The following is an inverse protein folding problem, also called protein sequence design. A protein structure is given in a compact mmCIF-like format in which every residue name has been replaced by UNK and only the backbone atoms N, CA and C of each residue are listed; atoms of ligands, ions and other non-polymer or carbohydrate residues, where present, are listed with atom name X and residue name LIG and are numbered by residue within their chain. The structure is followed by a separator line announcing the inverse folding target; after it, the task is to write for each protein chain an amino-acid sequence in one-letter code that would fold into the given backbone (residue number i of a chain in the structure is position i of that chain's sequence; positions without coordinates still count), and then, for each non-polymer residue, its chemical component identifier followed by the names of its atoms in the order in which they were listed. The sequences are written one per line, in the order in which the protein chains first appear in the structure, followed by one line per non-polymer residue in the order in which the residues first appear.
data_IF_846567295163
#
_entry.id   IF_846567295163
#
_cell.length_a   1.000
_cell.length_b   1.000
_cell.length_c   1.000
_cell.angle_alpha   90.00
_cell.angle_beta   90.00
_cell.angle_gamma   90.00
#
_symmetry.space_group_name_H-M   'P 1'
#
loop_
_entity.id
_entity.type
_entity.pdbx_description
1 polymer ?
#
# COMPACT_ATOMS: atom_id res chain seq x y z
N UNK A 1 -5.59 26.76 0.63
CA UNK A 1 -6.54 26.54 1.50
C UNK A 1 -5.83 25.64 2.16
N UNK A 2 -5.65 26.24 3.91
CA UNK A 2 -4.36 25.36 4.76
C UNK A 2 -5.70 23.98 5.38
N UNK A 3 -4.99 22.89 5.20
CA UNK A 3 -6.20 22.22 6.07
C UNK A 3 -5.28 21.82 6.88
N UNK A 4 -5.90 21.24 7.86
CA UNK A 4 -5.20 20.54 9.36
C UNK A 4 -4.45 19.19 8.58
N UNK A 5 -3.14 18.84 9.42
CA UNK A 5 -3.12 17.73 8.72
C UNK A 5 -2.96 16.64 9.43
N UNK A 6 -4.06 16.43 10.51
CA UNK A 6 -5.07 15.40 10.86
C UNK A 6 -6.52 14.82 10.24
N UNK A 7 -6.91 16.33 9.61
CA UNK A 7 -8.42 16.32 8.17
C UNK A 7 -7.61 15.62 6.92
N UNK A 8 -6.63 15.41 6.55
CA UNK A 8 -6.05 15.64 6.13
C UNK A 8 -5.88 13.58 6.02
N UNK A 9 -4.87 13.37 6.88
CA UNK A 9 -4.87 12.23 7.65
C UNK A 9 -6.32 11.02 7.71
N UNK A 10 -7.03 11.60 7.96
CA UNK A 10 -8.47 11.37 7.86
C UNK A 10 -9.83 11.26 6.74
N UNK A 11 -9.08 11.96 5.86
CA UNK A 11 -9.45 12.11 4.35
C UNK A 11 -8.84 10.76 3.42
N UNK A 12 -7.65 10.99 3.69
CA UNK A 12 -6.86 9.71 3.33
C UNK A 12 -7.06 7.99 3.84
N UNK A 13 -7.49 8.55 5.26
CA UNK A 13 -7.69 6.81 5.78
C UNK A 13 -8.93 6.19 4.89
N UNK A 14 -10.63 7.50 4.56
CA UNK A 14 -11.39 6.77 4.48
C UNK A 14 -11.35 6.68 3.25
N UNK A 15 -10.37 6.95 1.88
CA UNK A 15 -10.64 6.95 0.89
C UNK A 15 -10.23 5.31 1.04
N UNK A 16 -9.90 4.56 1.64
CA UNK A 16 -9.18 3.30 1.44
C UNK A 16 -10.78 2.60 1.53
N UNK A 17 -11.23 3.15 1.76
CA UNK A 17 -12.68 2.02 2.19
C UNK A 17 -13.81 2.47 1.85
N UNK A 18 -13.88 3.53 1.30
CA UNK A 18 -15.18 4.21 0.51
C UNK A 18 -14.70 4.98 -0.83
N UNK A 19 -15.78 5.30 -1.77
CA UNK A 19 -15.09 6.57 -2.86
C UNK A 19 -15.39 7.28 -2.59
N UNK A 20 -14.46 8.39 -3.02
CA UNK A 20 -14.15 9.97 -2.90
C UNK A 20 -15.29 10.72 -3.29
N UNK A 21 -16.57 10.32 -3.75
CA UNK A 21 -18.08 10.43 -3.67
C UNK A 21 -18.14 10.51 -2.09
N UNK A 22 -18.55 9.04 -1.67
CA UNK A 22 -18.86 8.81 -0.50
C UNK A 22 -17.94 10.03 0.78
N UNK A 23 -16.47 10.03 0.05
CA UNK A 23 -15.58 10.51 1.17
C UNK A 23 -16.23 12.11 1.77
N UNK A 24 -17.06 12.61 0.11
CA UNK A 24 -17.50 14.29 0.21
C UNK A 24 -18.49 14.57 1.25
N UNK A 25 -19.43 13.40 0.97
CA UNK A 25 -20.45 13.26 1.67
C UNK A 25 -20.30 12.82 2.88
N UNK A 26 -19.23 12.11 3.78
CA UNK A 26 -19.09 11.87 5.02
C UNK A 26 -18.74 13.18 5.77
N UNK A 27 -17.69 14.08 4.87
CA UNK A 27 -17.10 15.13 5.52
C UNK A 27 -18.27 16.26 5.70
N UNK A 28 -19.01 16.07 4.71
CA UNK A 28 -20.02 17.16 4.75
C UNK A 28 -20.92 16.81 6.07
N UNK A 29 -21.06 15.79 6.42
CA UNK A 29 -22.36 15.09 7.44
C UNK A 29 -21.90 15.57 8.53
N UNK A 30 -20.30 14.83 8.51
CA UNK A 30 -19.84 15.07 10.43
C UNK A 30 -19.46 15.97 10.77
N UNK A 31 -18.36 16.78 9.53
CA UNK A 31 -17.53 17.41 9.87
C UNK A 31 -18.06 19.11 9.40
N UNK A 32 -19.06 19.23 8.81
CA UNK A 32 -19.77 20.13 8.23
C UNK A 32 -18.70 20.88 7.17
N UNK A 33 -18.06 20.21 6.72
CA UNK A 33 -16.95 21.00 5.82
C UNK A 33 -17.46 20.11 4.14
N UNK A 34 -17.50 21.49 3.07
CA UNK A 34 -17.61 21.27 2.00
C UNK A 34 -16.56 20.95 1.51
N UNK A 35 -15.98 19.85 0.62
CA UNK A 35 -14.50 19.54 0.20
C UNK A 35 -15.14 18.92 -0.94
N UNK A 36 -13.94 19.02 -1.74
CA UNK A 36 -13.98 18.79 -3.68
C UNK A 36 -13.91 17.18 -3.62
N UNK A 37 -13.92 16.20 -4.66
CA UNK A 37 -12.91 15.24 -5.16
C UNK A 37 -11.31 15.28 -5.33
N UNK A 38 -11.42 16.67 -5.84
CA UNK A 38 -9.29 16.59 -5.88
C UNK A 38 -9.26 16.87 -4.64
N UNK A 39 -9.72 17.66 -3.46
CA UNK A 39 -9.34 17.44 -2.61
C UNK A 39 -8.90 16.36 -1.85
N UNK A 40 -9.92 15.54 -1.90
CA UNK A 40 -9.57 14.11 -1.62
C UNK A 40 -8.59 13.28 -2.20
N UNK A 41 -8.27 13.37 -3.70
CA UNK A 41 -7.56 12.79 -4.76
C UNK A 41 -5.91 13.63 -4.03
N UNK A 42 -6.43 14.80 -3.50
CA UNK A 42 -4.49 15.38 -2.82
C UNK A 42 -4.32 14.44 -1.71
N UNK A 43 -5.40 14.90 -0.94
CA UNK A 43 -4.57 14.00 0.36
C UNK A 43 -4.60 12.97 0.38
N UNK A 44 -4.94 11.77 -0.50
CA UNK A 44 -4.54 10.32 -0.88
C UNK A 44 -3.12 10.46 -1.43
N UNK A 45 -2.74 11.65 -2.62
CA UNK A 45 -1.47 11.69 -3.20
C UNK A 45 -0.07 12.47 -1.97
N UNK A 46 -0.62 12.78 -1.40
CA UNK A 46 0.17 13.93 -0.16
C UNK A 46 0.32 12.38 0.70
N UNK A 47 -0.47 11.95 1.05
CA UNK A 47 -0.31 10.10 1.94
C UNK A 47 0.55 9.05 1.24
N UNK A 48 0.54 9.19 0.08
CA UNK A 48 1.07 8.40 -0.76
C UNK A 48 2.67 8.44 -0.55
N UNK A 49 3.13 10.19 -1.07
CA UNK A 49 4.23 10.50 -0.85
C UNK A 49 4.50 10.53 0.44
N UNK A 50 4.43 10.87 1.68
CA UNK A 50 4.97 10.45 3.00
C UNK A 50 5.55 9.00 3.01
N UNK A 51 4.44 7.93 2.64
CA UNK A 51 4.94 6.43 2.56
C UNK A 51 5.93 6.27 1.87
N UNK A 52 5.62 6.71 0.71
CA UNK A 52 7.34 6.44 -0.32
C UNK A 52 8.60 7.22 0.44
N UNK A 53 8.45 8.29 1.39
CA UNK A 53 9.52 8.82 1.90
C UNK A 53 9.98 7.86 3.19
N UNK A 54 8.97 7.35 4.09
CA UNK A 54 9.26 6.49 4.85
C UNK A 54 9.58 5.09 4.53
N UNK A 55 9.47 4.71 3.11
CA UNK A 55 9.90 3.44 2.68
C UNK A 55 11.44 3.51 2.41
N UNK A 56 12.15 4.88 1.32
CA UNK A 56 13.28 4.88 0.92
C UNK A 56 14.19 5.35 2.49
N UNK A 57 13.91 6.24 3.48
CA UNK A 57 14.36 5.83 4.86
C UNK A 57 14.86 4.89 5.51
N UNK A 58 13.54 4.08 4.83
CA UNK A 58 14.30 2.41 5.59
C UNK A 58 15.33 2.15 4.72
N UNK A 59 15.03 1.60 3.30
CA UNK A 59 16.54 1.05 2.60
C UNK A 59 17.22 1.78 2.80
N UNK A 60 17.25 2.93 3.13
CA UNK A 60 18.42 3.62 3.29
C UNK A 60 19.53 3.31 4.74
N UNK A 61 18.81 2.96 5.55
CA UNK A 61 19.16 2.44 6.93
C UNK A 61 19.81 0.78 6.76
N UNK A 62 19.26 0.39 5.49
CA UNK A 62 20.07 -1.11 5.36
C UNK A 62 21.03 -1.02 5.03
N UNK A 63 21.90 -1.74 6.02
CA UNK A 63 23.39 -2.67 5.68
C UNK A 63 23.21 -3.46 4.31
N UNK A 64 24.28 -3.52 3.88
CA UNK A 64 24.62 -4.34 2.17
C UNK A 64 24.37 -5.92 2.77
N UNK A 65 23.35 -6.68 2.97
CA UNK A 65 22.94 -8.16 3.30
C UNK A 65 23.86 -8.90 2.26
N UNK A 66 24.56 -9.54 3.06
CA UNK A 66 25.41 -10.88 2.17
C UNK A 66 24.13 -11.57 1.54
N UNK A 67 24.73 -11.89 -0.02
CA UNK A 67 23.61 -13.12 -0.77
C UNK A 67 24.24 -14.40 -0.06
N UNK A 68 22.81 -14.70 0.15
CA UNK A 68 22.41 -15.73 1.13
C UNK A 68 22.03 -17.05 -0.25
N UNK A 69 22.90 -18.23 -0.08
CA UNK A 69 22.82 -19.23 -1.29
C UNK A 69 21.91 -20.39 -0.19
N UNK A 70 20.84 -20.21 0.08
CA UNK A 70 19.97 -21.48 0.61
C UNK A 70 19.65 -22.36 -0.14
N UNK A 71 19.38 -23.93 0.83
CA UNK A 71 19.15 -25.20 -0.40
C UNK A 71 17.84 -24.98 -0.49
N UNK A 72 16.76 -24.65 -0.14
CA UNK A 72 15.61 -24.85 -0.27
C UNK A 72 15.02 -23.23 -0.07
N UNK A 73 14.27 -22.52 -1.75
CA UNK A 73 13.81 -21.37 -1.26
C UNK A 73 12.04 -21.50 -1.88
N UNK A 74 11.45 -21.03 -0.81
CA UNK A 74 10.04 -21.08 -0.67
C UNK A 74 9.48 -19.52 -1.09
N UNK A 75 8.47 -19.87 -1.93
CA UNK A 75 8.45 -18.61 -2.92
C UNK A 75 6.41 -18.46 -2.94
N UNK A 76 5.77 -17.39 -1.47
CA UNK A 76 4.54 -17.98 -1.79
C UNK A 76 3.97 -16.35 -2.46
N UNK A 77 2.72 -16.04 -3.25
CA UNK A 77 2.46 -15.12 -3.78
C UNK A 77 1.41 -15.26 -3.72
N UNK A 78 0.49 -13.87 -4.36
CA UNK A 78 -1.16 -13.75 -3.81
C UNK A 78 -1.40 -12.54 -5.14
N UNK A 79 -2.00 -12.58 -6.01
CA UNK A 79 -2.69 -11.12 -6.76
C UNK A 79 -3.61 -10.72 -7.30
N UNK A 80 -4.26 -9.50 -7.22
CA UNK A 80 -5.31 -9.01 -8.11
C UNK A 80 -5.70 -8.20 -9.32
N UNK A 81 -6.37 -8.46 -10.31
CA UNK A 81 -6.06 -7.87 -11.18
C UNK A 81 -7.19 -6.76 -11.11
N UNK A 82 -6.63 -5.45 -11.19
CA UNK A 82 -7.05 -3.82 -11.27
C UNK A 82 -7.61 -3.30 -12.86
N UNK A 83 -8.92 -3.05 -13.15
CA UNK A 83 -9.24 -2.37 -14.00
C UNK A 83 -8.91 -1.01 -13.66
N UNK A 84 -7.98 -0.49 -14.59
CA UNK A 84 -7.50 1.01 -14.60
C UNK A 84 -8.00 1.75 -16.39
N UNK A 85 -8.62 2.83 -15.74
CA UNK A 85 -9.06 3.84 -16.76
C UNK A 85 -8.07 4.61 -17.25
N UNK A 86 -6.60 4.20 -17.25
CA UNK A 86 -5.29 5.82 -17.40
C UNK A 86 -5.46 5.67 -19.36
N UNK A 87 -5.92 6.63 -19.50
CA UNK A 87 -5.62 7.28 -20.86
C UNK A 87 -4.80 7.43 -21.90
N UNK A 88 -3.46 6.83 -21.10
CA UNK A 88 -2.22 7.38 -21.98
C UNK A 88 -2.11 5.97 -22.70
N UNK A 89 -2.31 4.50 -22.54
CA UNK A 89 -2.58 3.66 -23.56
C UNK A 89 -3.59 2.85 -23.70
N UNK A 90 -3.54 2.63 -25.07
CA UNK A 90 -5.01 2.69 -25.67
C UNK A 90 -4.60 0.85 -25.38
N UNK A 91 -6.15 0.54 -25.53
CA UNK A 91 -6.82 -0.86 -24.82
C UNK A 91 -7.10 -0.80 -23.76
N UNK A 92 -7.92 -0.83 -22.55
CA UNK A 92 -8.01 -1.67 -21.73
C UNK A 92 -7.30 -2.68 -20.41
N UNK A 93 -6.65 -2.01 -20.06
CA UNK A 93 -5.44 -2.67 -19.53
C UNK A 93 -5.80 -2.71 -17.81
N UNK A 94 -6.07 -3.94 -17.70
CA UNK A 94 -5.94 -4.32 -16.17
C UNK A 94 -4.63 -4.47 -15.77
N UNK A 95 -4.25 -3.91 -14.68
CA UNK A 95 -3.28 -3.70 -13.69
C UNK A 95 -2.95 -4.99 -13.37
N UNK A 96 -1.98 -5.64 -13.00
CA UNK A 96 -1.66 -6.83 -12.40
C UNK A 96 -1.09 -6.15 -10.90
N UNK A 97 -1.68 -6.58 -9.58
CA UNK A 97 -1.18 -5.89 -8.41
C UNK A 97 -0.63 -7.49 -7.81
N UNK A 98 0.74 -7.67 -8.14
CA UNK A 98 1.04 -8.90 -7.38
C UNK A 98 2.04 -8.98 -6.29
N UNK A 99 1.93 -9.83 -5.13
CA UNK A 99 2.89 -10.06 -4.45
C UNK A 99 3.72 -11.08 -3.51
N UNK A 100 4.85 -10.55 -3.25
CA UNK A 100 5.25 -12.30 -3.39
C UNK A 100 6.41 -12.12 -2.22
N UNK A 101 5.98 -13.35 -1.22
CA UNK A 101 7.00 -13.67 -0.41
C UNK A 101 8.71 -14.47 -0.11
N UNK A 102 9.09 -14.47 0.28
CA UNK A 102 10.42 -15.37 0.23
C UNK A 102 10.70 -16.28 1.37
N UNK A 103 10.97 -17.27 1.75
CA UNK A 103 11.30 -18.28 3.16
C UNK A 103 12.54 -18.81 2.63
N UNK A 104 13.32 -18.72 3.76
CA UNK A 104 14.50 -19.71 3.35
C UNK A 104 14.59 -20.98 4.20
N UNK A 105 13.68 -21.28 4.93
CA UNK A 105 13.31 -22.28 5.75
C UNK A 105 12.23 -22.64 6.53
N UNK A 106 11.79 -23.76 6.52
CA UNK A 106 10.38 -24.03 7.41
C UNK A 106 10.87 -25.07 8.73
N UNK A 107 9.84 -24.06 9.85
CA UNK A 107 10.19 -25.30 11.09
C UNK A 107 8.26 -26.36 11.43
N UNK A 108 8.21 -27.82 11.36
CA UNK A 108 7.41 -27.75 11.35
C UNK A 108 6.86 -28.10 13.22
N UNK A 109 5.90 -27.53 13.57
CA UNK A 109 5.55 -27.74 15.03
C UNK A 109 3.97 -28.04 14.75
N UNK A 110 4.06 -29.09 15.59
CA UNK A 110 2.62 -30.22 15.20
C UNK A 110 2.18 -30.18 14.08
N UNK A 111 0.86 -30.30 13.80
CA UNK A 111 0.15 -30.20 12.69
C UNK A 111 0.74 -28.75 11.25
N UNK A 112 1.21 -27.79 12.07
CA UNK A 112 1.76 -26.80 11.06
C UNK A 112 3.24 -26.87 10.52
N UNK A 113 3.34 -26.24 9.46
CA UNK A 113 4.97 -26.02 8.83
C UNK A 113 4.52 -24.53 9.21
N UNK A 114 5.49 -23.85 10.09
CA UNK A 114 5.84 -22.53 10.25
C UNK A 114 6.95 -22.05 8.80
N UNK A 115 7.08 -20.80 8.18
CA UNK A 115 8.15 -20.39 7.41
C UNK A 115 8.58 -19.25 8.44
N UNK A 116 9.91 -19.34 8.26
CA UNK A 116 10.83 -17.91 8.46
C UNK A 116 10.79 -16.89 6.79
N UNK A 117 10.30 -16.10 7.18
CA UNK A 117 9.76 -14.97 6.75
C UNK A 117 11.61 -14.59 6.72
N UNK A 118 11.84 -14.07 5.87
CA UNK A 118 12.72 -13.05 5.52
C UNK A 118 12.73 -12.00 5.86
N UNK A 119 12.96 -11.58 7.01
CA UNK A 119 13.00 -10.12 7.44
C UNK A 119 14.23 -9.74 7.18
N UNK A 120 14.08 -8.74 5.64
CA UNK A 120 15.25 -7.00 5.00
C UNK A 120 15.20 -7.19 6.68
N UNK A 121 16.63 -7.02 7.34
CA UNK A 121 17.04 -6.08 9.14
C UNK A 121 17.96 -5.54 8.58
#
# INVERSE_FOLDING_TARGET
MRFSPELVCHVAKMATVMSYRQVCHFVKEFYHLEITKDTVLKAVKRAGELLSEKENFAFAKEEPTKKINPKILYIEGDGVMVKSSDSARDDKRNVDLAHFLLHTGSKKIAKIVMFWKISMR
#
